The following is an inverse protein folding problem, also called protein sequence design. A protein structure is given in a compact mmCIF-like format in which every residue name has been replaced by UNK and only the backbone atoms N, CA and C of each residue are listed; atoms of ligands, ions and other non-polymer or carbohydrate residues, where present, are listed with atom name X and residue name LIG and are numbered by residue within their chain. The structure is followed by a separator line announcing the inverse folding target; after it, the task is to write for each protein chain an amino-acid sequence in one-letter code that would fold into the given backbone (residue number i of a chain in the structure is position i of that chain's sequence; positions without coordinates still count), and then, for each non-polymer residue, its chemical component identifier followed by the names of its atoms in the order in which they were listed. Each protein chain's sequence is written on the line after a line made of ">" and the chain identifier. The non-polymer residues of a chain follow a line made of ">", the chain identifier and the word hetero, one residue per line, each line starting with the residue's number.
data_IF_377021547317
#
_entry.id   IF_377021547317
#
_cell.length_a   1.000
_cell.length_b   1.000
_cell.length_c   1.000
_cell.angle_alpha   90.00
_cell.angle_beta   90.00
_cell.angle_gamma   90.00
#
_symmetry.space_group_name_H-M   'P 1'
#
loop_
_entity.id
_entity.type
_entity.pdbx_description
1 polymer ?
#
# COMPACT_ATOMS: atom_id res chain seq x y z
N UNK A 1 -4.66 10.84 18.41
CA UNK A 1 -5.93 10.95 17.32
C UNK A 1 -5.27 11.74 16.66
N UNK A 2 -4.07 11.80 15.57
CA UNK A 2 -3.68 12.68 14.93
C UNK A 2 -4.61 12.64 13.32
N UNK A 3 -5.43 12.69 13.49
CA UNK A 3 -6.55 12.78 11.91
C UNK A 3 -5.63 14.46 11.75
N UNK A 4 -4.40 15.21 11.15
CA UNK A 4 -4.54 16.15 10.66
C UNK A 4 -4.70 15.86 8.65
N UNK A 5 -5.88 16.37 8.31
CA UNK A 5 -6.66 16.74 7.35
C UNK A 5 -5.78 17.07 6.32
N UNK A 6 -4.22 16.95 6.19
CA UNK A 6 -3.71 17.38 5.05
C UNK A 6 -2.71 16.32 4.60
N UNK A 7 -2.76 15.14 4.96
CA UNK A 7 -2.02 14.03 4.42
C UNK A 7 -2.91 13.73 3.60
N UNK A 8 -4.43 13.47 3.63
CA UNK A 8 -5.43 13.24 3.31
C UNK A 8 -5.59 13.73 1.62
N UNK A 9 -4.62 14.81 1.27
CA UNK A 9 -4.59 15.21 -0.55
C UNK A 9 -3.61 14.87 -1.11
N UNK A 10 -2.93 14.02 -0.75
CA UNK A 10 -1.56 13.09 -1.69
C UNK A 10 -2.03 11.62 -1.35
N UNK A 11 -3.23 11.05 -1.42
CA UNK A 11 -3.88 10.43 -2.84
C UNK A 11 -3.24 10.28 -3.90
N UNK A 12 -2.64 9.73 -3.60
CA UNK A 12 -1.65 8.74 -4.66
C UNK A 12 -2.71 7.54 -5.07
N UNK A 13 -3.68 8.23 -5.75
CA UNK A 13 -4.59 6.93 -7.12
C UNK A 13 -3.50 7.39 -8.02
N UNK A 14 -2.64 6.67 -8.30
CA UNK A 14 -1.96 5.99 -9.07
C UNK A 14 -2.49 4.23 -8.88
N UNK A 15 -3.47 3.97 -10.40
CA UNK A 15 -4.15 2.90 -9.84
C UNK A 15 -3.29 1.60 -10.14
N UNK A 16 -1.88 1.80 -9.75
CA UNK A 16 -1.23 0.83 -9.70
C UNK A 16 -0.48 -0.08 -8.81
N UNK A 17 -0.79 -0.74 -8.11
CA UNK A 17 -0.56 -1.59 -6.44
C UNK A 17 1.21 -1.37 -7.49
N UNK A 18 1.88 -1.51 -6.58
CA UNK A 18 3.55 -1.18 -7.20
C UNK A 18 3.72 -3.02 -6.49
N UNK A 19 4.72 -3.67 -7.39
CA UNK A 19 4.99 -4.65 -7.49
C UNK A 19 6.16 -4.57 -6.48
N UNK A 20 6.98 -5.14 -5.77
CA UNK A 20 7.60 -5.56 -4.82
C UNK A 20 8.04 -5.45 -3.73
N UNK A 21 8.35 -4.90 -2.78
CA UNK A 21 8.27 -4.66 -1.27
C UNK A 21 7.19 -4.25 -0.79
N UNK A 22 6.84 -2.97 -1.13
CA UNK A 22 5.52 -2.39 -0.50
C UNK A 22 4.40 -3.73 -1.01
N UNK A 23 3.84 -4.06 -1.92
CA UNK A 23 3.08 -5.43 -2.62
C UNK A 23 3.08 -6.49 -1.42
N UNK A 24 4.33 -6.27 -0.33
CA UNK A 24 4.15 -7.45 0.35
C UNK A 24 3.80 -7.00 2.10
N UNK A 25 4.15 -5.24 2.02
CA UNK A 25 4.10 -4.65 3.19
C UNK A 25 1.99 -4.72 3.11
N UNK A 26 1.63 -4.70 1.93
CA UNK A 26 0.11 -4.29 1.65
C UNK A 26 -0.94 -5.45 2.11
N UNK A 27 0.08 -6.91 1.75
CA UNK A 27 -1.10 -8.26 2.16
C UNK A 27 -0.68 -8.03 3.54
N UNK A 28 0.13 -7.48 4.33
CA UNK A 28 0.46 -7.57 6.34
C UNK A 28 -0.22 -7.04 6.39
N UNK A 29 -0.75 -5.76 5.83
CA UNK A 29 -1.48 -4.82 5.88
C UNK A 29 -3.20 -5.02 6.05
N UNK A 30 -3.16 -5.50 4.95
CA UNK A 30 -4.61 -6.69 4.63
C UNK A 30 -4.95 -7.47 5.84
N UNK A 31 -3.95 -8.56 6.40
CA UNK A 31 -3.90 -9.54 7.53
C UNK A 31 -4.11 -8.51 8.57
N UNK A 32 -3.79 -8.15 8.58
CA UNK A 32 -3.69 -7.72 10.39
C UNK A 32 -5.15 -6.61 10.40
N UNK A 33 -5.90 -6.15 9.24
CA UNK A 33 -7.36 -5.87 8.82
C UNK A 33 -7.99 -6.99 9.59
N UNK A 34 -7.44 -8.12 8.64
CA UNK A 34 -8.65 -9.47 8.50
C UNK A 34 -8.50 -9.75 10.31
N UNK A 35 -7.38 -9.83 10.97
CA UNK A 35 -7.39 -9.66 12.28
C UNK A 35 -7.98 -8.79 13.18
N UNK A 36 -7.93 -7.53 12.62
CA UNK A 36 -9.32 -6.64 13.76
C UNK A 36 -10.20 -6.98 13.02
N UNK A 37 -10.81 -7.78 11.68
CA UNK A 37 -11.79 -7.97 11.12
C UNK A 37 -12.62 -9.41 11.98
N UNK A 38 -11.60 -9.74 13.04
CA UNK A 38 -12.33 -10.76 13.66
C UNK A 38 -12.85 -10.66 15.20
N UNK A 39 -12.97 -9.69 15.33
CA UNK A 39 -13.92 -8.98 16.43
C UNK A 39 -15.15 -8.53 16.12
N UNK A 40 -15.73 -8.81 14.94
CA UNK A 40 -16.98 -8.93 14.99
C UNK A 40 -17.51 -10.35 14.90
N UNK A 41 -18.43 -10.68 15.27
CA UNK A 41 -19.52 -11.91 14.94
C UNK A 41 -19.15 -12.34 13.77
N UNK A 42 -19.03 -13.73 13.36
CA UNK A 42 -19.06 -14.01 12.25
C UNK A 42 -19.36 -14.46 11.22
N UNK A 43 -21.33 -13.75 11.26
CA UNK A 43 -21.69 -13.10 10.19
C UNK A 43 -21.44 -11.87 9.86
N UNK A 44 -20.59 -11.18 10.67
CA UNK A 44 -20.28 -9.46 10.40
C UNK A 44 -19.45 -9.68 9.67
N UNK A 45 -17.91 -10.60 9.44
CA UNK A 45 -17.08 -10.83 8.97
C UNK A 45 -17.13 -10.57 7.49
N UNK A 46 -16.22 -9.52 6.99
CA UNK A 46 -15.96 -9.92 5.04
C UNK A 46 -14.49 -9.68 4.93
N UNK A 47 -13.51 -9.71 5.80
CA UNK A 47 -12.44 -9.62 5.47
C UNK A 47 -11.87 -11.12 5.24
N UNK A 48 -10.80 -11.49 4.50
CA UNK A 48 -10.71 -12.86 4.02
C UNK A 48 -11.72 -13.68 3.67
N UNK A 49 -12.40 -13.05 2.83
CA UNK A 49 -13.57 -13.81 2.23
C UNK A 49 -13.58 -13.69 0.52
N UNK A 50 -13.52 -14.79 -0.28
CA UNK A 50 -13.35 -14.85 -1.44
C UNK A 50 -14.56 -15.24 -2.10
N UNK A 51 -14.81 -14.95 -3.38
CA UNK A 51 -15.92 -14.99 -4.13
C UNK A 51 -15.62 -16.77 -5.11
N UNK A 52 -16.25 -17.57 -5.01
CA UNK A 52 -15.62 -18.84 -5.73
C UNK A 52 -16.54 -18.47 -7.05
N UNK A 53 -17.10 -17.67 -7.76
CA UNK A 53 -17.88 -17.20 -8.82
C UNK A 53 -18.11 -15.65 -9.11
N UNK A 54 -16.49 -15.69 -9.38
CA UNK A 54 -17.07 -13.76 -9.68
C UNK A 54 -17.30 -13.72 -11.33
N UNK A 55 -18.53 -13.02 -11.98
CA UNK A 55 -19.34 -12.52 -12.73
C UNK A 55 -17.88 -11.44 -13.16
N UNK A 56 -17.09 -11.08 -13.90
CA UNK A 56 -16.77 -10.28 -14.13
C UNK A 56 -17.39 -9.09 -15.20
N UNK A 57 -18.68 -9.57 -15.95
CA UNK A 57 -19.39 -8.67 -17.13
C UNK A 57 -20.05 -7.90 -16.04
N UNK A 58 -20.95 -8.85 -14.56
CA UNK A 58 -21.81 -7.40 -14.00
C UNK A 58 -20.73 -6.80 -12.97
N UNK A 59 -19.63 -7.34 -12.46
CA UNK A 59 -18.93 -7.11 -11.61
C UNK A 59 -19.41 -7.24 -10.03
N UNK A 60 -20.32 -8.67 -10.06
CA UNK A 60 -20.89 -9.46 -8.85
C UNK A 60 -20.39 -10.63 -8.39
N UNK A 61 -20.21 -10.88 -7.28
CA UNK A 61 -19.90 -12.16 -7.05
C UNK A 61 -21.26 -13.18 -6.71
N UNK A 62 -21.33 -14.32 -7.15
CA UNK A 62 -22.47 -14.74 -6.63
C UNK A 62 -22.24 -15.44 -4.81
N UNK A 63 -23.81 -15.20 -4.34
CA UNK A 63 -23.83 -15.20 -3.11
C UNK A 63 -23.03 -16.31 -2.24
N UNK A 64 -22.06 -16.97 -2.80
CA UNK A 64 -21.33 -18.11 -2.04
C UNK A 64 -20.02 -17.69 -1.96
N UNK A 65 -19.95 -16.93 -0.76
CA UNK A 65 -18.48 -16.42 0.32
C UNK A 65 -17.93 -17.17 0.45
N UNK A 66 -16.42 -17.69 0.59
CA UNK A 66 -15.87 -18.73 0.72
C UNK A 66 -14.63 -18.35 2.00
N UNK A 67 -15.11 -18.76 3.88
CA UNK A 67 -13.91 -17.62 4.55
C UNK A 67 -12.72 -18.35 4.29
N UNK A 68 -11.71 -17.65 4.27
CA UNK A 68 -10.18 -17.99 4.79
C UNK A 68 -10.30 -18.98 6.22
N UNK A 69 -10.30 -20.31 5.69
CA UNK A 69 -10.58 -21.37 6.98
C UNK A 69 -8.70 -22.05 7.30
N UNK A 70 -8.53 -22.35 8.38
CA UNK A 70 -7.43 -22.84 8.73
C UNK A 70 -7.41 -24.42 8.58
N UNK A 71 -6.52 -25.40 8.60
CA UNK A 71 -6.78 -26.80 8.01
C UNK A 71 -7.43 -27.36 9.83
N UNK A 72 -7.21 -27.09 10.79
CA UNK A 72 -8.00 -27.47 12.27
C UNK A 72 -9.29 -26.90 12.20
N UNK A 73 -9.75 -26.02 11.36
CA UNK A 73 -10.61 -25.07 11.87
C UNK A 73 -10.13 -23.66 12.83
N UNK A 74 -11.25 -22.87 12.39
CA UNK A 74 -11.14 -21.28 12.89
C UNK A 74 -9.98 -20.57 11.81
N UNK A 75 -10.18 -19.03 12.13
CA UNK A 75 -9.26 -18.58 11.30
C UNK A 75 -8.06 -18.16 10.47
N UNK A 76 -7.10 -18.60 9.79
CA UNK A 76 -6.35 -18.30 8.78
C UNK A 76 -5.28 -17.62 9.38
N UNK A 77 -3.96 -18.55 9.48
CA UNK A 77 -2.83 -17.76 9.97
C UNK A 77 -1.81 -16.98 8.57
N UNK A 78 -1.43 -16.00 8.60
CA UNK A 78 -0.80 -15.05 7.40
C UNK A 78 -0.24 -16.67 6.19
N UNK A 79 0.52 -17.30 6.87
CA UNK A 79 0.77 -18.26 5.47
C UNK A 79 -0.13 -18.65 5.06
N UNK A 80 -1.36 -19.28 5.41
CA UNK A 80 -2.81 -19.75 5.33
C UNK A 80 -2.94 -18.83 4.29
N UNK A 81 -3.45 -17.52 5.17
CA UNK A 81 -3.52 -16.65 4.19
C UNK A 81 -3.27 -16.17 3.07
N UNK A 82 -1.77 -16.21 3.09
CA UNK A 82 -1.09 -15.82 1.55
C UNK A 82 -1.87 -16.72 0.59
N UNK A 83 -1.81 -18.15 0.74
CA UNK A 83 -2.32 -19.29 -0.21
C UNK A 83 -3.12 -18.63 -0.33
N UNK A 84 -4.36 -17.98 0.27
CA UNK A 84 -5.83 -17.99 -0.06
C UNK A 84 -5.90 -16.84 -1.02
N UNK A 85 -5.40 -16.40 -0.57
CA UNK A 85 -4.94 -14.54 -1.36
C UNK A 85 -4.64 -15.43 -3.21
N UNK A 86 -4.32 -16.57 -3.57
CA UNK A 86 -3.64 -17.22 -4.42
C UNK A 86 -2.46 -16.33 -4.90
N UNK A 87 -2.21 -17.12 -6.40
CA UNK A 87 -1.17 -16.68 -6.90
C UNK A 87 0.55 -16.27 -6.24
N UNK A 88 0.39 -17.44 -5.29
CA UNK A 88 1.57 -17.82 -4.53
C UNK A 88 2.63 -19.24 -5.01
N UNK A 89 3.73 -18.98 -5.02
CA UNK A 89 4.64 -19.65 -5.94
C UNK A 89 4.87 -21.29 -4.48
N UNK A 90 4.58 -20.64 -3.38
CA UNK A 90 4.48 -21.91 -2.25
C UNK A 90 3.24 -22.06 -1.32
N UNK A 91 3.14 -22.61 -0.56
CA UNK A 91 2.19 -22.78 0.54
C UNK A 91 2.44 -22.17 2.08
N UNK A 92 3.43 -21.99 2.56
CA UNK A 92 4.51 -21.96 4.01
C UNK A 92 5.43 -21.03 3.60
N UNK A 93 5.94 -20.54 4.97
CA UNK A 93 7.17 -19.88 5.07
C UNK A 93 7.13 -18.50 4.26
N UNK A 94 5.99 -17.58 4.68
CA UNK A 94 5.65 -16.55 4.52
C UNK A 94 5.98 -15.78 5.27
N UNK A 95 6.14 -15.67 7.24
CA UNK A 95 5.61 -15.43 8.00
C UNK A 95 6.84 -15.33 8.77
N UNK A 96 7.44 -14.32 9.13
CA UNK A 96 8.40 -14.34 10.13
C UNK A 96 8.15 -14.21 11.46
N UNK A 97 8.26 -14.80 12.68
CA UNK A 97 7.73 -14.04 14.09
C UNK A 97 8.61 -13.50 14.53
N UNK A 98 8.32 -12.45 16.00
CA UNK A 98 9.34 -11.67 16.81
C UNK A 98 8.47 -11.58 17.84
N UNK A 99 8.67 -12.40 19.09
CA UNK A 99 7.92 -12.72 20.79
C UNK A 99 6.60 -12.65 20.06
N UNK A 100 6.51 -13.74 19.57
CA UNK A 100 4.75 -14.01 19.60
C UNK A 100 4.38 -13.53 18.22
N UNK A 101 4.48 -12.24 17.74
CA UNK A 101 3.58 -11.54 16.94
C UNK A 101 4.31 -11.30 15.34
N UNK A 102 3.95 -11.38 14.37
CA UNK A 102 4.53 -11.00 13.53
C UNK A 102 5.13 -9.49 12.88
N UNK A 103 6.67 -10.01 12.59
CA UNK A 103 7.77 -9.31 11.86
C UNK A 103 7.26 -8.49 10.81
N UNK A 104 6.18 -7.50 10.87
CA UNK A 104 6.10 -6.96 9.81
C UNK A 104 7.12 -6.68 8.17
N UNK A 105 8.12 -6.30 9.03
CA UNK A 105 9.49 -5.88 8.35
C UNK A 105 10.02 -6.86 7.24
N UNK A 106 10.46 -8.41 8.22
CA UNK A 106 10.77 -9.58 8.13
C UNK A 106 10.17 -10.21 7.09
N UNK A 107 8.72 -10.10 7.71
CA UNK A 107 7.79 -10.81 7.03
C UNK A 107 7.56 -9.77 5.44
N UNK A 108 7.82 -8.75 5.00
CA UNK A 108 7.55 -8.11 3.75
C UNK A 108 9.09 -8.45 3.05
N UNK A 109 9.91 -8.39 3.39
CA UNK A 109 11.22 -8.95 3.44
C UNK A 109 11.13 -10.21 2.58
N UNK A 110 10.64 -11.14 3.47
CA UNK A 110 10.52 -12.62 3.00
C UNK A 110 9.85 -13.11 1.76
N UNK A 111 8.67 -12.17 2.30
CA UNK A 111 7.76 -12.50 0.89
C UNK A 111 8.09 -11.80 -0.42
N UNK A 112 9.25 -10.56 -0.13
CA UNK A 112 9.18 -10.06 -1.55
C UNK A 112 10.89 -11.60 -2.09
N UNK A 113 11.59 -11.78 -1.05
CA UNK A 113 12.69 -12.67 -1.90
C UNK A 113 11.76 -14.72 -2.15
N UNK A 114 10.74 -14.53 -1.51
CA UNK A 114 10.24 -15.80 -2.33
C UNK A 114 9.59 -15.51 -3.70
N UNK A 115 9.22 -14.42 -3.89
CA UNK A 115 8.33 -14.16 -5.38
C UNK A 115 9.82 -13.74 -5.96
N UNK A 116 10.56 -12.66 -5.79
CA UNK A 116 11.90 -12.61 -6.71
C UNK A 116 12.60 -13.81 -6.99
N UNK A 117 12.42 -14.68 -6.22
CA UNK A 117 13.07 -16.18 -6.70
C UNK A 117 12.71 -16.96 -7.41
N UNK A 118 11.53 -16.68 -7.71
CA UNK A 118 10.89 -17.46 -8.46
C UNK A 118 11.35 -17.31 -10.21
N UNK A 119 11.80 -18.38 -11.31
CA UNK A 119 12.55 -18.32 -12.24
C UNK A 119 11.24 -17.75 -13.61
N UNK A 120 10.13 -17.67 -13.61
CA UNK A 120 9.36 -16.71 -14.21
C UNK A 120 8.86 -15.64 -13.58
N UNK A 121 9.25 -14.86 -12.57
CA UNK A 121 8.97 -13.59 -12.51
C UNK A 121 9.60 -12.12 -13.02
N UNK A 122 8.49 -11.68 -13.08
CA UNK A 122 9.10 -10.21 -13.44
C UNK A 122 10.17 -9.49 -12.53
N UNK A 123 11.33 -9.64 -13.11
CA UNK A 123 12.18 -9.03 -11.94
C UNK A 123 12.24 -7.52 -11.62
N UNK A 124 11.35 -6.54 -12.71
CA UNK A 124 10.71 -5.05 -12.32
C UNK A 124 10.26 -5.28 -11.22
N UNK A 125 8.96 -5.87 -11.49
CA UNK A 125 7.84 -6.72 -10.27
C UNK A 125 7.19 -7.89 -10.40
N UNK A 126 8.27 -8.65 -9.12
CA UNK A 126 8.01 -9.42 -8.74
C UNK A 126 6.88 -9.99 -8.34
N UNK A 127 6.47 -9.34 -7.56
CA UNK A 127 5.19 -9.28 -6.72
C UNK A 127 3.62 -9.39 -7.42
N UNK A 128 2.98 -10.22 -7.80
CA UNK A 128 1.73 -9.60 -8.02
C UNK A 128 0.64 -9.21 -7.65
N UNK A 129 0.16 -8.42 -8.38
CA UNK A 129 -1.26 -8.13 -7.81
C UNK A 129 -2.85 -8.65 -7.56
N UNK A 130 -3.22 -9.22 -6.42
CA UNK A 130 -4.42 -9.86 -5.54
C UNK A 130 -5.03 -9.09 -5.95
N UNK A 131 -6.16 -9.43 -6.47
CA UNK A 131 -7.95 -8.81 -6.38
C UNK A 131 -8.33 -7.95 -5.65
N UNK A 132 -9.38 -7.09 -5.24
CA UNK A 132 -10.24 -7.18 -4.37
C UNK A 132 -11.12 -7.91 -4.02
N UNK A 133 -11.72 -8.57 -5.27
CA UNK A 133 -12.72 -9.76 -4.82
C UNK A 133 -12.65 -10.85 -4.35
N UNK A 134 -10.76 -11.07 -4.40
CA UNK A 134 -10.75 -12.18 -3.86
C UNK A 134 -10.31 -12.10 -2.29
N UNK A 135 -10.56 -10.94 -1.58
CA UNK A 135 -10.05 -10.81 -0.35
C UNK A 135 -11.23 -10.17 0.52
N UNK A 136 -12.01 -9.14 0.10
CA UNK A 136 -13.66 -8.50 0.50
C UNK A 136 -14.35 -8.95 -0.21
N UNK A 137 -15.62 -9.05 0.77
CA UNK A 137 -16.83 -9.47 0.53
C UNK A 137 -17.64 -8.49 -0.31
N UNK A 138 -18.04 -8.06 -0.83
CA UNK A 138 -18.97 -6.86 -1.83
C UNK A 138 -17.60 -6.08 -2.18
N UNK A 139 -16.69 -5.82 -2.77
CA UNK A 139 -16.00 -5.42 -3.11
C UNK A 139 -15.42 -5.61 -4.61
N UNK A 140 -14.96 -4.52 -5.71
CA UNK A 140 -14.46 -5.19 -6.77
C UNK A 140 -13.60 -4.12 -7.65
N UNK A 141 -13.87 -2.56 -7.02
CA UNK A 141 -12.69 -1.58 -7.10
C UNK A 141 -11.72 -1.25 -6.10
N UNK A 142 -10.69 -0.89 -6.41
CA UNK A 142 -9.74 -0.65 -5.70
C UNK A 142 -9.57 0.19 -4.52
N UNK A 143 -10.01 1.15 -5.31
CA UNK A 143 -10.48 2.50 -3.99
C UNK A 143 -11.99 1.96 -3.53
N UNK A 144 -12.86 1.81 -3.61
CA UNK A 144 -13.69 0.93 -3.05
C UNK A 144 -12.91 0.25 -1.88
N UNK A 145 -12.09 -0.62 -1.88
CA UNK A 145 -11.40 -1.17 -0.75
C UNK A 145 -10.31 -0.73 -0.30
N UNK A 146 -10.03 -0.03 -0.58
CA UNK A 146 -9.38 0.75 0.72
C UNK A 146 -9.79 1.75 1.28
N UNK A 147 -11.15 2.05 0.96
CA UNK A 147 -12.36 2.73 1.99
C UNK A 147 -12.76 2.00 3.05
N UNK A 148 -13.37 0.76 2.54
CA UNK A 148 -13.71 0.09 3.25
C UNK A 148 -13.44 -0.52 4.05
N UNK A 149 -12.09 -1.03 3.75
CA UNK A 149 -11.10 -1.17 5.31
C UNK A 149 -10.80 -0.47 6.26
N UNK A 150 -10.34 0.73 5.94
CA UNK A 150 -10.31 1.94 6.60
C UNK A 150 -11.76 2.35 7.33
N UNK A 151 -13.01 2.25 6.89
CA UNK A 151 -14.24 2.12 8.00
C UNK A 151 -14.47 1.38 8.48
N UNK A 152 -14.20 -0.05 8.14
CA UNK A 152 -14.17 -1.03 9.44
C UNK A 152 -13.42 -0.97 10.56
N UNK A 153 -11.88 -0.48 9.91
CA UNK A 153 -10.83 -0.79 10.63
C UNK A 153 -11.59 0.73 11.73
N UNK A 154 -11.66 1.68 11.28
CA UNK A 154 -12.14 2.85 11.98
C UNK A 154 -13.80 1.93 13.45
N UNK A 155 -14.59 1.94 12.32
CA UNK A 155 -15.34 0.79 12.91
C UNK A 155 -15.15 0.53 14.61
N UNK A 156 -14.59 -0.63 14.28
CA UNK A 156 -14.08 -1.92 14.98
C UNK A 156 -12.99 -0.79 15.89
N UNK A 157 -12.21 0.41 15.87
CA UNK A 157 -11.60 0.95 17.24
C UNK A 157 -12.60 1.44 17.55
N UNK A 158 -13.71 2.23 17.90
CA UNK A 158 -14.49 2.86 18.51
C UNK A 158 -15.15 1.75 19.50
N UNK A 159 -15.46 1.16 18.48
CA UNK A 159 -16.68 -0.19 18.98
C UNK A 159 -15.96 -1.34 20.44
N UNK A 160 -15.29 -1.69 19.28
CA UNK A 160 -14.17 -3.21 19.98
C UNK A 160 -12.74 -2.96 21.04
N UNK A 161 -12.28 -2.04 21.09
CA UNK A 161 -10.92 -1.74 21.21
C UNK A 161 -11.05 -1.43 22.49
N UNK A 162 -9.61 -2.82 23.45
CA UNK A 162 -9.80 -2.70 24.72
C UNK A 162 -8.35 -2.77 24.74
N UNK A 163 -7.59 -3.05 26.53
CA UNK A 163 -6.19 -3.16 26.81
C UNK A 163 -5.65 -4.25 25.68
N UNK A 164 -6.46 -5.20 26.00
CA UNK A 164 -5.95 -6.78 25.43
C UNK A 164 -5.39 -6.58 23.87
N UNK A 165 -6.62 -5.79 23.08
CA UNK A 165 -6.46 -6.15 21.22
C UNK A 165 -5.83 -4.35 20.68
N UNK A 166 -5.67 -3.64 21.52
CA UNK A 166 -4.77 -2.47 21.16
C UNK A 166 -4.03 -1.97 20.14
N UNK A 167 -3.34 -3.28 20.34
CA UNK A 167 -2.06 -3.36 19.68
C UNK A 167 -1.83 -3.75 17.98
N UNK A 168 -3.58 -4.67 17.98
CA UNK A 168 -4.10 -5.01 16.39
C UNK A 168 -4.02 -3.34 15.31
N UNK A 169 -4.24 -2.33 16.05
CA UNK A 169 -4.46 -1.09 15.63
C UNK A 169 -2.86 -0.45 15.24
N UNK A 170 -2.46 -0.93 16.01
CA UNK A 170 -0.97 -0.25 16.26
C UNK A 170 0.16 -1.08 15.38
N UNK A 171 -0.11 -1.83 15.00
CA UNK A 171 0.44 -3.15 13.98
C UNK A 171 -0.19 -2.15 12.52
N UNK A 172 -1.59 -2.49 12.13
CA UNK A 172 -1.82 -1.57 11.54
C UNK A 172 -1.26 -0.48 11.19
N UNK A 173 -1.63 0.35 11.74
CA UNK A 173 -0.86 1.70 11.42
C UNK A 173 0.44 1.63 11.04
N UNK A 174 1.09 1.32 11.79
CA UNK A 174 2.75 1.01 11.45
C UNK A 174 2.90 0.17 10.77
N UNK A 175 2.03 -1.03 9.94
CA UNK A 175 2.35 -0.91 8.51
C UNK A 175 2.14 -0.40 7.66
N UNK A 176 0.89 0.57 7.63
CA UNK A 176 0.79 1.70 6.54
C UNK A 176 1.54 2.59 6.89
N UNK A 177 2.08 2.97 7.83
CA UNK A 177 3.22 4.10 7.61
C UNK A 177 4.24 3.41 7.03
N UNK A 178 4.49 2.20 6.83
CA UNK A 178 5.82 1.81 6.08
C UNK A 178 5.54 1.04 4.75
N UNK A 179 4.57 1.20 4.32
CA UNK A 179 3.59 1.60 3.10
C UNK A 179 3.58 2.87 2.02
N UNK A 180 3.48 3.53 3.35
CA UNK A 180 3.89 5.06 2.55
C UNK A 180 4.99 5.60 1.91
N UNK A 181 6.27 5.10 3.02
CA UNK A 181 7.69 5.15 3.00
C UNK A 181 8.33 4.64 1.92
N UNK A 182 7.55 2.83 1.58
CA UNK A 182 7.75 2.37 0.59
C UNK A 182 7.51 2.83 -0.73
N UNK A 183 6.35 3.42 -0.76
CA UNK A 183 5.48 4.02 -1.99
C UNK A 183 6.04 5.23 -2.04
N UNK A 184 6.61 6.11 -1.07
CA UNK A 184 7.68 7.15 -1.57
C UNK A 184 8.92 7.55 -1.66
N UNK A 185 9.37 5.96 -1.55
CA UNK A 185 10.99 5.61 -2.16
C UNK A 185 11.00 4.96 -3.40
N UNK A 186 9.93 3.94 -3.70
CA UNK A 186 10.07 3.69 -5.00
C UNK A 186 10.16 4.85 -5.98
N UNK A 187 8.71 5.50 -5.97
CA UNK A 187 8.37 6.54 -6.47
C UNK A 187 9.45 8.01 -6.56
N UNK A 188 10.59 7.68 -5.71
CA UNK A 188 11.46 8.79 -5.83
C UNK A 188 12.57 9.41 -6.10
N UNK A 189 13.18 8.13 -7.40
CA UNK A 189 13.29 8.71 -8.46
C UNK A 189 12.80 9.20 -9.65
N UNK A 190 11.72 8.70 -9.93
CA UNK A 190 10.80 9.34 -10.69
C UNK A 190 10.56 11.04 -10.33
N UNK A 191 9.71 11.12 -9.15
CA UNK A 191 9.34 12.53 -8.78
C UNK A 191 10.61 13.09 -8.92
N UNK A 192 11.92 13.20 -8.28
CA UNK A 192 13.09 14.08 -8.81
C UNK A 192 13.67 14.15 -10.11
N UNK A 193 13.37 13.38 -10.94
CA UNK A 193 13.84 13.34 -12.05
C UNK A 193 12.89 14.40 -12.98
N UNK A 194 11.53 14.17 -12.84
CA UNK A 194 10.64 15.51 -13.38
C UNK A 194 10.66 16.35 -12.74
N UNK A 195 10.93 16.65 -11.60
CA UNK A 195 10.69 17.76 -10.64
C UNK A 195 12.09 18.71 -11.02
N UNK A 196 13.04 17.90 -10.85
CA UNK A 196 14.61 18.91 -12.17
C UNK A 196 14.27 19.24 -13.31
N UNK A 197 13.77 18.71 -14.45
CA UNK A 197 13.28 18.75 -15.76
C UNK A 197 12.25 20.07 -15.31
N UNK A 198 11.34 19.90 -14.48
CA UNK A 198 10.41 21.16 -14.97
C UNK A 198 10.44 22.48 -14.29
N UNK A 199 11.24 21.86 -12.99
CA UNK A 199 11.48 23.45 -12.16
C UNK A 199 12.89 23.68 -12.35
N UNK A 200 14.18 22.83 -12.53
CA UNK A 200 15.35 22.57 -12.34
C UNK A 200 15.36 24.35 -13.27
N UNK A 201 16.72 24.93 -12.69
CA UNK A 201 16.66 26.21 -13.40
C UNK A 201 16.68 27.74 -12.44
N UNK A 202 15.76 27.29 -12.30
CA UNK A 202 15.07 28.59 -11.26
C UNK A 202 14.82 28.08 -10.15
N UNK A 203 14.50 26.54 -9.43
CA UNK A 203 14.21 26.48 -7.95
C UNK A 203 15.41 25.02 -8.37
N UNK A 204 16.24 25.23 -7.00
CA UNK A 204 17.09 23.90 -6.87
C UNK A 204 16.35 22.92 -5.95
N UNK A 205 15.97 21.63 -6.06
CA UNK A 205 15.34 20.48 -6.05
C UNK A 205 16.12 19.97 -4.84
N UNK A 206 15.78 19.95 -3.65
CA UNK A 206 16.63 19.01 -2.88
C UNK A 206 15.56 18.14 -2.64
N UNK A 207 16.83 16.89 -2.00
CA UNK A 207 16.21 15.74 -1.99
C UNK A 207 16.19 15.46 -0.50
N UNK A 208 15.59 14.41 0.66
CA UNK A 208 15.84 13.72 1.73
C UNK A 208 15.64 12.39 1.41
N UNK A 209 16.57 11.90 1.97
CA UNK A 209 16.45 10.23 2.16
C UNK A 209 15.54 9.68 2.80
N UNK A 210 15.09 8.80 2.57
CA UNK A 210 14.13 7.88 3.59
C UNK A 210 14.55 6.84 4.21
N UNK A 211 15.81 6.08 4.04
CA UNK A 211 16.32 5.04 4.08
C UNK A 211 16.63 4.30 2.82
N UNK A 212 16.93 2.94 3.13
CA UNK A 212 17.58 1.81 2.25
C UNK A 212 15.97 1.20 2.38
N UNK A 213 15.50 0.45 1.10
CA UNK A 213 14.63 -0.65 0.74
C UNK A 213 15.09 -1.96 1.63
N UNK A 214 14.05 -2.29 2.54
CA UNK A 214 14.73 -3.53 3.40
C UNK A 214 14.84 -4.79 2.61
N UNK A 215 14.26 -4.83 1.14
CA UNK A 215 14.20 -5.87 0.48
C UNK A 215 15.52 -6.19 -0.76
N UNK A 216 16.00 -4.96 -0.96
CA UNK A 216 16.79 -4.70 -2.17
C UNK A 216 18.47 -3.86 -1.37
N UNK A 217 18.04 -3.49 -0.44
CA UNK A 217 19.45 -2.49 -0.01
C UNK A 217 19.36 -1.18 -0.74
N UNK A 218 18.49 -1.04 -1.66
CA UNK A 218 18.87 0.41 -2.27
C UNK A 218 18.47 1.62 -1.95
N UNK A 219 19.06 2.59 -2.38
CA UNK A 219 18.73 4.20 -1.47
C UNK A 219 17.14 3.96 -1.81
N UNK A 220 16.61 4.59 -0.49
CA UNK A 220 15.40 5.33 -0.82
C UNK A 220 15.74 6.75 -0.76
N UNK A 221 15.11 7.66 -1.76
CA UNK A 221 14.88 9.17 -1.48
C UNK A 221 14.28 9.85 -2.03
N UNK A 222 13.41 10.94 -1.94
CA UNK A 222 12.80 12.02 -2.44
C UNK A 222 12.63 13.28 -2.59
N UNK A 223 11.92 13.94 -3.45
CA UNK A 223 12.08 15.61 -3.33
C UNK A 223 11.34 16.20 -1.70
N UNK A 224 12.55 16.74 -0.99
CA UNK A 224 12.05 17.40 0.07
C UNK A 224 11.08 18.83 -0.22
N UNK A 225 9.82 18.73 -0.26
CA UNK A 225 9.10 19.96 -0.95
C UNK A 225 9.21 21.05 0.03
N UNK A 226 8.94 20.93 1.50
CA UNK A 226 9.36 22.00 2.64
C UNK A 226 10.65 22.31 2.37
N UNK A 227 11.89 21.69 2.56
CA UNK A 227 13.03 22.36 1.84
C UNK A 227 13.35 22.90 1.04
N UNK A 228 12.52 22.59 -0.33
CA UNK A 228 12.57 23.48 -1.55
C UNK A 228 11.99 23.97 -1.41
N UNK A 229 10.53 24.40 -0.99
CA UNK A 229 9.75 25.61 -1.24
C UNK A 229 10.68 26.82 -0.07
N UNK A 230 11.27 26.30 0.73
CA UNK A 230 11.48 27.03 1.28
C UNK A 230 12.92 28.36 1.29
N UNK A 231 13.66 27.49 0.26
CA UNK A 231 15.05 27.50 0.00
C UNK A 231 14.58 28.40 -1.58
N UNK A 232 13.95 28.24 -2.13
CA UNK A 232 13.67 29.08 -3.23
C UNK A 232 12.70 30.34 -2.70
N UNK A 233 12.18 30.14 -1.63
CA UNK A 233 11.58 31.31 -1.18
C UNK A 233 13.00 32.32 -0.45
N UNK A 234 13.61 31.89 0.54
CA UNK A 234 14.97 32.71 0.55
C UNK A 234 15.97 33.15 -0.15
N UNK A 235 16.19 32.47 -0.99
CA UNK A 235 16.37 32.58 -2.75
C UNK A 235 15.75 33.37 -3.90
N UNK A 236 14.96 34.98 -3.20
CA UNK A 236 13.90 35.57 -3.74
C UNK A 236 12.98 34.72 -5.32
N UNK A 237 13.01 33.48 -5.21
CA UNK A 237 12.44 32.75 -6.46
C UNK A 237 10.74 33.09 -6.31
N UNK A 238 9.91 34.46 -7.27
CA UNK A 238 8.66 34.40 -7.22
C UNK A 238 7.74 33.68 -7.38
N UNK A 239 6.60 33.37 -6.62
CA UNK A 239 5.44 32.26 -6.83
C UNK A 239 6.17 30.90 -6.84
N UNK A 240 7.02 31.01 -5.81
CA UNK A 240 7.98 29.56 -5.75
C UNK A 240 6.77 28.20 -5.45
N UNK A 241 6.29 28.72 -4.27
CA UNK A 241 5.21 28.13 -3.81
C UNK A 241 3.98 27.38 -4.75
N UNK A 242 3.72 28.22 -5.71
CA UNK A 242 2.53 28.05 -6.71
C UNK A 242 3.02 27.54 -8.16
N UNK A 243 4.39 27.13 -7.87
CA UNK A 243 4.91 26.61 -9.27
C UNK A 243 5.40 25.20 -9.05
N UNK A 244 5.84 25.04 -7.62
CA UNK A 244 5.51 23.81 -7.18
C UNK A 244 4.06 23.33 -6.95
N UNK A 245 2.97 23.99 -6.82
CA UNK A 245 1.69 23.36 -6.59
C UNK A 245 1.28 22.72 -8.08
N UNK A 246 1.56 23.74 -8.88
CA UNK A 246 1.36 23.54 -9.97
C UNK A 246 1.61 22.38 -10.77
N UNK A 247 2.95 22.13 -10.39
CA UNK A 247 3.80 21.01 -10.87
C UNK A 247 3.44 19.79 -10.30
N UNK A 248 3.11 19.66 -8.73
CA UNK A 248 2.63 18.17 -8.01
C UNK A 248 1.11 18.19 -8.65
N UNK A 249 0.29 19.45 -9.26
CA UNK A 249 -0.87 18.79 -9.47
C UNK A 249 -0.92 18.26 -10.95
N UNK A 250 -0.22 18.63 -11.57
CA UNK A 250 -0.31 18.09 -13.32
C UNK A 250 0.81 16.58 -12.94
N UNK A 251 1.94 16.72 -12.31
CA UNK A 251 2.27 15.03 -12.07
C UNK A 251 1.39 14.55 -11.52
N UNK A 252 0.63 14.41 -10.46
CA UNK A 252 0.10 13.38 -9.74
C UNK A 252 -1.59 13.58 -10.29
N UNK A 253 -2.12 14.38 -10.97
CA UNK A 253 -3.93 14.66 -11.31
C UNK A 253 -3.73 14.90 -12.90
N UNK A 254 -2.66 14.87 -13.87
CA UNK A 254 -2.85 14.83 -15.12
C UNK A 254 -3.59 14.11 -15.59
N UNK A 255 -4.39 14.46 -16.82
CA UNK A 255 -5.80 14.10 -17.28
C UNK A 255 -5.02 12.62 -18.38
N UNK A 256 -6.50 12.12 -18.30
CA UNK A 256 -6.18 10.35 -18.86
C UNK A 256 -5.59 10.25 -20.05
N UNK A 257 -5.37 11.25 -21.18
CA UNK A 257 -5.12 11.54 -22.46
C UNK A 257 -3.58 12.09 -22.49
N UNK A 258 -2.93 12.42 -21.61
CA UNK A 258 -1.89 12.69 -21.29
C UNK A 258 -0.74 11.41 -22.18
N UNK A 259 -0.44 11.16 -23.06
CA UNK A 259 0.10 10.10 -24.47
C UNK A 259 1.81 10.64 -23.78
N UNK A 260 2.51 11.78 -23.32
CA UNK A 260 3.22 12.52 -23.01
C UNK A 260 4.05 11.44 -21.96
N UNK A 261 3.72 10.28 -21.29
CA UNK A 261 4.14 9.73 -19.77
C UNK A 261 4.85 10.64 -19.12
N UNK A 262 4.38 11.91 -18.78
CA UNK A 262 4.72 12.73 -18.25
C UNK A 262 4.46 12.88 -16.74
N UNK A 263 3.43 11.94 -16.03
CA UNK A 263 2.83 11.46 -14.98
C UNK A 263 3.14 10.42 -14.31
N UNK A 264 2.69 10.47 -12.98
CA UNK A 264 3.02 9.56 -11.97
C UNK A 264 2.36 8.04 -12.23
N UNK A 265 1.25 8.17 -13.30
CA UNK A 265 0.38 7.04 -13.45
C UNK A 265 0.95 6.14 -14.76
N UNK A 266 1.92 6.99 -15.15
CA UNK A 266 2.91 6.29 -16.39
C UNK A 266 4.17 5.28 -16.10
N UNK A 267 4.26 5.47 -14.49
CA UNK A 267 5.36 5.04 -13.96
C UNK A 267 5.29 3.72 -13.22
N UNK A 268 4.34 3.10 -13.80
CA UNK A 268 4.30 1.88 -12.36
C UNK A 268 3.73 0.54 -13.61
#
# INVERSE_FOLDING_TARGET
>A
MRVSLLLALSHLSTAVWAGGYQGCLERLWLFEAYEIGALNPEMDQTLGMKCNKWNAATKQGNVAWTPCRAKGGGRCNFNEFMFFLGRVPQRNGWSVYTNGRLNVERTAENCYRIFASQPNMNPRNPVPNFRPDTTMKGVWEYNDYIMEISQKFNDAWWKKKNDNNKHLWEDFDNTREKIDVARTGDHGPYVISAARNALGGTITIHTQKLGNNPATGGVWETVDWKGTANQARASGVANAEARIRNFLDDWYCGDQDDLDHKNARSHH
#
